data_IF_328657450693
#
_entry.id   IF_328657450693
#
_cell.length_a   1.000
_cell.length_b   1.000
_cell.length_c   1.000
_cell.angle_alpha   90.00
_cell.angle_beta   90.00
_cell.angle_gamma   90.00
#
_symmetry.space_group_name_H-M   'P 1'
#
loop_
_entity.id
_entity.type
_entity.pdbx_description
1 polymer ?
#
# COMPACT_ATOMS: atom_id res chain seq x y z
N UNK A 1 16.39 -50.17 -21.25
CA UNK A 1 16.89 -49.39 -19.97
C UNK A 1 16.07 -48.41 -20.02
N UNK A 2 14.47 -48.12 -19.44
CA UNK A 2 14.05 -47.49 -18.92
C UNK A 2 14.30 -46.27 -17.83
N UNK A 3 14.89 -45.29 -18.35
CA UNK A 3 15.61 -44.07 -17.43
C UNK A 3 14.29 -43.20 -17.22
N UNK A 4 13.98 -43.50 -15.58
CA UNK A 4 12.93 -43.53 -14.81
C UNK A 4 13.52 -41.98 -14.55
N UNK A 5 12.98 -40.83 -15.05
CA UNK A 5 13.54 -39.35 -14.27
C UNK A 5 12.55 -39.23 -13.20
N UNK A 6 13.06 -39.53 -11.97
CA UNK A 6 12.59 -39.00 -10.81
C UNK A 6 12.68 -37.32 -10.90
N UNK A 7 11.88 -36.73 -11.26
CA UNK A 7 11.65 -35.72 -10.73
C UNK A 7 11.10 -35.38 -9.17
N UNK A 8 11.95 -34.66 -8.39
CA UNK A 8 11.38 -34.80 -7.13
C UNK A 8 10.75 -33.31 -7.47
N UNK A 9 9.61 -33.57 -7.27
CA UNK A 9 9.09 -32.43 -6.62
C UNK A 9 9.36 -31.66 -5.66
N UNK A 10 10.31 -30.52 -6.05
CA UNK A 10 10.45 -29.82 -4.74
C UNK A 10 9.27 -29.09 -3.99
N UNK A 11 9.41 -29.86 -2.76
CA UNK A 11 7.87 -28.97 -1.82
C UNK A 11 7.44 -27.79 -1.67
N UNK A 12 6.49 -27.17 -2.78
CA UNK A 12 6.17 -25.53 -3.12
C UNK A 12 6.39 -24.93 -1.67
N UNK A 13 7.02 -23.88 -1.46
CA UNK A 13 7.04 -22.80 -0.37
C UNK A 13 5.63 -22.24 0.01
N UNK A 14 5.08 -21.91 0.90
CA UNK A 14 3.69 -21.88 1.24
C UNK A 14 4.38 -19.93 2.10
N UNK A 15 3.46 -19.23 0.80
CA UNK A 15 3.89 -17.72 1.28
C UNK A 15 2.60 -16.88 1.39
N UNK A 16 2.26 -16.54 2.79
CA UNK A 16 1.44 -15.82 3.25
C UNK A 16 1.65 -14.21 3.15
N UNK A 17 0.93 -13.82 2.79
CA UNK A 17 0.62 -12.34 2.15
C UNK A 17 -0.49 -11.40 3.10
N UNK A 18 -0.62 -10.60 3.45
CA UNK A 18 -1.56 -9.28 4.51
C UNK A 18 -2.20 -8.37 3.66
N UNK A 19 -1.78 -8.31 2.14
CA UNK A 19 -2.58 -7.39 1.59
C UNK A 19 -3.96 -7.17 1.29
N UNK A 20 -4.30 -6.30 1.16
CA UNK A 20 -6.21 -5.87 1.89
C UNK A 20 -6.15 -6.66 -0.14
N UNK A 21 -7.51 -7.32 0.22
CA UNK A 21 -8.37 -7.71 -1.28
C UNK A 21 -8.81 -6.75 -2.27
N UNK A 22 -8.01 -6.68 -3.39
CA UNK A 22 -8.18 -5.67 -4.35
C UNK A 22 -6.91 -6.48 -5.85
N UNK A 23 -7.38 -5.76 -6.98
CA UNK A 23 -6.24 -6.41 -7.94
C UNK A 23 -4.95 -6.37 -7.62
N UNK A 24 -4.33 -5.99 -6.46
CA UNK A 24 -3.16 -5.64 -6.21
C UNK A 24 -2.66 -6.77 -5.43
N UNK A 25 -3.47 -7.66 -4.49
CA UNK A 25 -3.49 -8.61 -3.72
C UNK A 25 -3.12 -9.70 -4.75
N UNK A 26 -4.05 -9.57 -5.62
CA UNK A 26 -4.53 -10.82 -6.99
C UNK A 26 -2.72 -10.21 -7.67
N UNK A 27 -2.24 -9.36 -8.02
CA UNK A 27 -1.20 -9.70 -8.97
C UNK A 27 0.17 -10.20 -7.97
N UNK A 28 -0.03 -9.38 -6.57
CA UNK A 28 1.38 -10.50 -5.67
C UNK A 28 1.10 -12.26 -5.75
N UNK A 29 -0.50 -12.38 -5.77
CA UNK A 29 -0.42 -14.03 -5.55
C UNK A 29 0.15 -14.76 -6.88
N UNK A 30 -0.33 -13.53 -8.20
CA UNK A 30 0.39 -14.40 -9.29
C UNK A 30 1.38 -14.49 -9.59
N UNK A 31 2.42 -13.48 -8.94
CA UNK A 31 3.31 -13.20 -8.80
C UNK A 31 4.42 -14.77 -8.18
N UNK A 32 4.06 -14.85 -6.77
CA UNK A 32 4.62 -15.85 -6.03
C UNK A 32 4.11 -17.07 -6.46
N UNK A 33 3.36 -17.32 -6.78
CA UNK A 33 2.71 -18.41 -8.19
C UNK A 33 3.82 -18.66 -9.39
N UNK A 34 4.08 -17.53 -10.54
CA UNK A 34 4.60 -17.73 -10.87
C UNK A 34 6.24 -18.27 -10.61
N UNK A 35 6.64 -17.67 -9.30
CA UNK A 35 8.59 -18.26 -9.05
C UNK A 35 7.94 -19.49 -7.97
N UNK A 36 6.89 -20.73 -8.30
CA UNK A 36 6.48 -21.48 -7.78
C UNK A 36 6.42 -21.72 -6.10
N UNK A 37 5.78 -20.87 -5.79
CA UNK A 37 5.45 -20.34 -4.45
C UNK A 37 3.68 -21.15 -3.89
N UNK A 38 3.19 -21.37 -3.41
CA UNK A 38 1.95 -21.60 -3.16
C UNK A 38 1.33 -19.95 -2.42
N UNK A 39 0.86 -19.23 -2.51
CA UNK A 39 0.16 -18.14 -2.18
C UNK A 39 -1.11 -18.40 -1.39
N UNK A 40 -1.01 -18.15 0.30
CA UNK A 40 -1.72 -17.68 0.98
C UNK A 40 -2.16 -16.42 1.37
N UNK A 41 -3.57 -15.77 0.88
CA UNK A 41 -3.99 -14.32 1.08
C UNK A 41 -4.60 -14.32 2.60
N UNK A 42 -4.14 -13.20 3.43
CA UNK A 42 -4.93 -13.21 4.99
C UNK A 42 -4.90 -11.50 4.95
N UNK A 43 -5.08 -11.88 4.18
CA UNK A 43 -5.83 -9.53 4.15
C UNK A 43 -6.14 -9.11 5.77
N UNK A 44 -5.46 -8.64 6.57
CA UNK A 44 -5.24 -8.15 7.63
C UNK A 44 -6.02 -6.46 8.08
N UNK A 45 -6.43 -6.09 7.10
CA UNK A 45 -6.82 -4.52 7.59
C UNK A 45 -8.01 -4.70 5.83
N UNK A 46 -8.74 -4.05 5.74
CA UNK A 46 -10.16 -3.07 4.51
C UNK A 46 -9.48 -2.07 4.43
N UNK A 47 -9.29 -2.11 3.06
CA UNK A 47 -8.96 -0.59 2.15
C UNK A 47 -9.92 -0.28 1.35
N UNK A 48 -10.83 1.09 1.53
CA UNK A 48 -11.74 1.40 0.67
C UNK A 48 -12.14 2.48 0.80
N UNK A 49 -13.03 3.29 0.30
CA UNK A 49 -13.97 4.76 0.39
C UNK A 49 -15.32 3.98 1.02
N UNK A 50 -15.69 4.47 1.64
CA UNK A 50 -17.26 4.78 1.96
C UNK A 50 -17.87 5.33 1.62
N UNK A 51 -20.03 5.54 1.96
CA UNK A 51 -20.57 6.65 1.54
C UNK A 51 -19.75 7.73 2.39
N UNK A 52 -19.75 7.77 4.01
CA UNK A 52 -19.14 8.83 4.58
C UNK A 52 -17.83 9.61 3.88
N UNK A 53 -16.72 8.96 3.34
CA UNK A 53 -15.25 9.08 3.06
C UNK A 53 -15.93 9.59 2.02
N UNK A 54 -16.29 9.42 0.78
CA UNK A 54 -16.88 9.61 -0.27
C UNK A 54 -17.50 11.00 -0.70
N UNK A 55 -18.76 11.18 0.39
CA UNK A 55 -19.49 12.70 1.04
C UNK A 55 -18.51 13.63 1.10
N UNK A 56 -18.15 13.32 1.95
CA UNK A 56 -17.15 14.04 2.73
C UNK A 56 -15.88 14.98 1.63
N UNK A 57 -15.24 14.04 0.96
CA UNK A 57 -14.26 14.29 -0.39
C UNK A 57 -15.02 15.01 -1.30
N UNK A 58 -16.31 15.03 -2.10
CA UNK A 58 -16.88 15.15 -3.18
C UNK A 58 -17.24 16.77 -2.39
N UNK A 59 -17.53 17.12 -0.94
CA UNK A 59 -17.63 18.50 -0.57
C UNK A 59 -16.45 19.03 -0.80
N UNK A 60 -14.89 18.65 -0.49
CA UNK A 60 -13.49 18.96 -0.21
C UNK A 60 -13.22 19.59 -1.57
N UNK A 61 -13.86 18.53 -2.76
CA UNK A 61 -13.15 19.00 -4.16
C UNK A 61 -13.92 20.21 -4.64
N UNK A 62 -15.32 20.41 -4.23
CA UNK A 62 -16.07 21.64 -4.41
C UNK A 62 -15.31 23.24 -3.89
N UNK A 63 -13.96 22.89 -3.02
CA UNK A 63 -13.79 24.04 -2.98
C UNK A 63 -12.64 24.27 -3.21
N UNK A 64 -12.20 25.76 -3.53
CA UNK A 64 -10.87 25.96 -4.17
C UNK A 64 -9.57 25.39 -3.98
N UNK A 65 -8.79 24.54 -4.55
CA UNK A 65 -7.96 24.24 -4.73
C UNK A 65 -6.67 24.63 -5.63
N UNK A 66 -5.39 24.33 -5.33
CA UNK A 66 -4.57 24.90 -6.51
C UNK A 66 -3.68 23.09 -6.84
N UNK A 67 -4.24 22.19 -6.08
CA UNK A 67 -3.36 21.17 -6.20
C UNK A 67 -4.09 19.86 -5.18
N UNK A 68 -3.84 19.01 -6.07
CA UNK A 68 -4.11 18.05 -5.41
C UNK A 68 -3.27 16.65 -5.12
N UNK A 69 -2.80 16.08 -4.01
CA UNK A 69 -1.58 15.60 -3.37
C UNK A 69 -1.98 14.04 -3.01
N UNK A 70 -1.36 12.75 -3.79
CA UNK A 70 -1.78 11.63 -3.07
C UNK A 70 -0.63 10.99 -3.30
N UNK A 71 -0.59 10.26 -1.68
CA UNK A 71 0.59 9.42 -1.02
C UNK A 71 0.21 7.93 -1.20
N UNK A 72 -1.15 7.55 -1.86
CA UNK A 72 -1.32 6.35 -2.42
C UNK A 72 -2.17 5.94 -3.06
N UNK A 73 -2.20 4.89 -3.88
CA UNK A 73 -2.97 4.35 -4.88
C UNK A 73 -4.91 4.43 -4.34
N UNK A 74 -5.20 3.96 -3.41
CA UNK A 74 -6.08 4.19 -2.33
C UNK A 74 -6.71 5.45 -2.75
N UNK A 75 -6.10 6.87 -2.42
CA UNK A 75 -6.67 7.89 -2.10
C UNK A 75 -6.75 8.31 -3.79
N UNK A 76 -6.30 8.03 -4.75
CA UNK A 76 -6.59 8.42 -6.25
C UNK A 76 -7.64 7.33 -6.20
N UNK A 77 -7.63 6.55 -6.13
CA UNK A 77 -9.14 5.68 -6.70
C UNK A 77 -10.04 6.65 -5.64
N UNK A 78 -10.28 6.92 -4.55
CA UNK A 78 -11.42 6.99 -3.75
C UNK A 78 -11.79 8.41 -4.48
N UNK A 79 -10.61 9.51 -4.81
CA UNK A 79 -10.89 10.54 -5.65
C UNK A 79 -12.05 10.69 -6.49
N UNK A 80 -10.92 9.57 -7.95
CA UNK A 80 -11.80 9.50 -9.40
C UNK A 80 -13.49 8.62 -8.58
N UNK A 81 -13.42 8.24 -7.70
CA UNK A 81 -14.76 7.78 -7.36
C UNK A 81 -15.87 8.71 -6.64
N UNK A 82 -15.28 9.54 -6.35
CA UNK A 82 -15.44 10.74 -5.75
C UNK A 82 -16.11 11.98 -6.98
N UNK A 83 -14.92 11.68 -7.80
CA UNK A 83 -15.44 12.70 -9.01
C UNK A 83 -16.66 12.37 -10.29
N UNK A 84 -16.85 10.76 -10.04
CA UNK A 84 -17.90 10.27 -10.65
C UNK A 84 -19.69 10.68 -10.68
N UNK A 85 -19.88 10.88 -11.90
CA UNK A 85 -21.38 11.29 -11.83
C UNK A 85 -21.27 12.83 -11.42
N UNK A 86 -20.81 13.41 -11.33
CA UNK A 86 -20.60 15.35 -11.28
C UNK A 86 -20.10 15.41 -12.58
N UNK A 87 -20.23 17.05 -12.92
CA UNK A 87 -19.55 17.76 -14.11
C UNK A 87 -17.98 17.79 -12.79
N UNK A 88 -17.21 18.46 -13.90
CA UNK A 88 -15.91 18.40 -13.43
C UNK A 88 -15.60 19.49 -12.80
N UNK A 89 -15.33 19.30 -11.66
CA UNK A 89 -14.97 20.90 -10.54
C UNK A 89 -14.23 21.60 -11.07
N UNK A 90 -13.06 21.46 -11.58
CA UNK A 90 -12.58 22.28 -12.25
C UNK A 90 -12.89 23.58 -13.12
N UNK A 91 -12.62 24.86 -13.05
CA UNK A 91 -13.23 25.68 -14.68
C UNK A 91 -12.02 25.17 -15.46
N UNK A 92 -12.23 25.60 -16.78
CA UNK A 92 -11.50 25.56 -17.57
C UNK A 92 -9.91 25.91 -17.71
N UNK A 93 -10.20 27.51 -17.39
CA UNK A 93 -9.16 28.17 -17.09
C UNK A 93 -8.11 28.50 -16.10
N UNK A 94 -8.49 27.13 -15.01
CA UNK A 94 -7.57 27.42 -14.08
C UNK A 94 -6.49 25.96 -14.00
N UNK A 95 -5.65 26.61 -13.82
CA UNK A 95 -4.18 25.61 -13.36
C UNK A 95 -4.31 25.11 -12.29
N UNK A 96 -3.84 23.62 -12.81
CA UNK A 96 -3.76 22.78 -11.49
C UNK A 96 -2.89 21.74 -11.13
N UNK A 97 -2.56 21.54 -10.09
CA UNK A 97 -1.35 20.65 -10.30
C UNK A 97 -1.66 19.42 -9.21
N UNK A 98 -1.27 17.89 -9.97
CA UNK A 98 -1.52 16.48 -9.40
C UNK A 98 -0.34 15.85 -9.09
N UNK A 99 0.02 15.39 -7.54
CA UNK A 99 1.56 15.00 -7.17
C UNK A 99 0.52 13.51 -6.83
N UNK A 100 1.48 12.16 -7.16
CA UNK A 100 1.67 11.03 -7.16
C UNK A 100 2.57 10.30 -6.76
N UNK A 101 2.86 9.19 -6.07
CA UNK A 101 4.06 8.23 -5.82
C UNK A 101 4.17 7.53 -6.96
N UNK A 102 5.17 7.63 -7.45
CA UNK A 102 5.92 6.11 -8.27
C UNK A 102 4.72 5.84 -9.46
N UNK A 103 4.26 4.43 -8.77
CA UNK A 103 3.74 3.54 -9.85
C UNK A 103 2.20 4.37 -9.91
N UNK A 104 1.99 4.67 -9.21
CA UNK A 104 0.79 5.04 -8.46
C UNK A 104 -0.20 5.84 -9.50
N UNK A 105 0.76 7.06 -10.31
CA UNK A 105 0.46 7.80 -11.42
C UNK A 105 -0.30 6.83 -12.49
N UNK A 106 -0.01 5.59 -12.73
CA UNK A 106 -0.37 4.61 -13.90
C UNK A 106 -2.31 5.21 -13.89
N UNK A 107 -3.05 5.51 -12.70
CA UNK A 107 -3.88 5.73 -12.13
C UNK A 107 -4.64 6.75 -12.70
N UNK A 108 -3.87 7.95 -13.11
CA UNK A 108 -4.01 9.42 -13.66
C UNK A 108 -4.46 9.24 -15.13
N UNK A 109 -5.72 8.42 -15.24
CA UNK A 109 -5.77 8.31 -16.96
C UNK A 109 -6.17 9.26 -17.66
N UNK A 110 -6.47 9.52 -18.52
CA UNK A 110 -7.30 10.02 -19.53
C UNK A 110 -8.88 10.86 -18.88
N UNK A 111 -9.41 9.52 -18.40
CA UNK A 111 -10.53 9.59 -17.80
C UNK A 111 -10.84 10.27 -16.62
N UNK A 112 -9.75 9.83 -15.58
CA UNK A 112 -9.39 10.56 -14.19
C UNK A 112 -9.46 11.69 -14.69
N UNK A 113 -8.61 12.83 -15.91
CA UNK A 113 -8.00 14.11 -16.10
C UNK A 113 -9.16 14.95 -16.46
N UNK A 114 -10.56 13.86 -17.50
CA UNK A 114 -10.84 14.84 -17.82
C UNK A 114 -12.25 14.56 -16.99
N UNK A 115 -12.23 13.61 -16.02
CA UNK A 115 -13.49 14.13 -15.04
C UNK A 115 -13.25 15.39 -13.81
N UNK A 116 -11.99 15.81 -14.02
CA UNK A 116 -11.39 16.90 -13.18
C UNK A 116 -11.36 17.86 -13.37
N UNK A 117 -11.46 18.44 -14.98
CA UNK A 117 -11.13 19.20 -15.50
C UNK A 117 -12.08 19.02 -16.96
N UNK A 118 -12.53 20.25 -18.24
CA UNK A 118 -12.93 20.14 -19.20
C UNK A 118 -11.38 20.57 -19.82
N UNK A 119 -10.51 21.13 -19.76
CA UNK A 119 -9.42 21.09 -20.17
C UNK A 119 -8.01 20.74 -19.68
N UNK A 120 -7.64 19.87 -20.21
CA UNK A 120 -6.52 18.95 -19.55
C UNK A 120 -5.35 20.17 -19.72
N UNK A 121 -5.16 20.55 -20.28
CA UNK A 121 -3.82 21.56 -20.91
C UNK A 121 -3.19 22.37 -19.64
N UNK A 122 -4.47 22.55 -18.50
CA UNK A 122 -3.97 22.96 -17.23
C UNK A 122 -3.70 22.14 -16.15
N UNK A 123 -3.74 21.23 -16.51
CA UNK A 123 -3.44 20.15 -15.12
C UNK A 123 -2.24 19.62 -15.51
N UNK A 124 -1.16 19.98 -14.89
CA UNK A 124 0.36 19.72 -14.53
C UNK A 124 0.56 18.24 -13.56
N UNK A 125 0.89 17.54 -14.02
CA UNK A 125 1.06 15.95 -13.15
C UNK A 125 2.76 15.98 -12.70
N UNK A 126 3.19 15.89 -11.46
CA UNK A 126 4.12 15.97 -11.29
C UNK A 126 4.66 15.00 -10.12
N UNK A 127 5.73 14.36 -10.69
CA UNK A 127 6.07 12.88 -10.02
C UNK A 127 7.56 12.72 -9.59
N UNK A 128 7.45 12.27 -7.96
CA UNK A 128 9.08 12.71 -6.98
C UNK A 128 9.62 11.05 -7.92
N UNK A 129 10.90 12.16 -7.99
CA UNK A 129 12.24 10.96 -8.63
C UNK A 129 11.96 9.99 -7.18
N UNK A 130 12.28 10.29 -6.42
CA UNK A 130 12.36 9.35 -4.91
C UNK A 130 10.92 9.41 -4.84
N UNK A 131 10.32 8.04 -4.87
CA UNK A 131 8.77 7.76 -4.72
C UNK A 131 8.33 7.72 -3.11
N UNK A 132 8.78 8.91 -2.08
CA UNK A 132 8.36 9.09 -0.85
C UNK A 132 7.90 10.09 -0.45
N UNK A 133 6.61 10.00 0.44
CA UNK A 133 6.09 11.69 0.84
C UNK A 133 6.77 12.08 1.09
N UNK A 134 8.24 12.54 1.63
CA UNK A 134 9.17 13.46 1.68
C UNK A 134 9.47 13.99 0.27
N UNK A 135 9.77 13.28 -0.87
CA UNK A 135 10.07 13.45 -2.16
C UNK A 135 8.94 13.89 -2.89
N UNK A 136 7.62 13.41 -2.74
CA UNK A 136 6.40 14.24 -3.18
C UNK A 136 6.38 15.97 -2.62
N UNK A 137 6.64 16.28 -1.31
CA UNK A 137 6.84 17.30 -1.15
C UNK A 137 8.36 18.20 -1.93
N UNK A 138 9.12 17.82 -2.08
CA UNK A 138 10.11 17.94 -2.44
C UNK A 138 10.22 18.51 -3.55
N UNK A 139 9.87 17.69 -4.38
CA UNK A 139 8.70 17.59 -5.87
C UNK A 139 7.67 18.82 -6.57
N UNK A 140 6.96 19.24 -5.34
CA UNK A 140 5.63 20.29 -5.28
C UNK A 140 6.18 21.43 -5.57
N UNK A 141 7.78 21.54 -4.49
CA UNK A 141 8.16 23.26 -4.39
C UNK A 141 7.79 24.27 -3.52
N UNK A 142 7.79 25.14 -3.63
CA UNK A 142 7.20 26.45 -2.54
C UNK A 142 6.02 26.49 -2.62
N UNK A 143 5.04 26.46 -1.93
CA UNK A 143 3.55 26.18 -1.70
C UNK A 143 3.25 27.61 -1.93
N UNK A 144 3.65 29.00 -1.64
CA UNK A 144 3.49 30.44 -1.49
C UNK A 144 2.07 30.68 -1.14
N UNK A 145 1.79 30.09 0.06
CA UNK A 145 0.08 29.93 0.47
C UNK A 145 -1.26 29.52 -0.35
N UNK A 146 -0.40 28.82 -1.64
CA UNK A 146 -1.36 27.94 -2.27
C UNK A 146 -2.48 26.87 -1.46
N UNK A 147 -3.63 26.04 -1.35
CA UNK A 147 -4.19 25.64 -0.88
C UNK A 147 -3.85 23.94 -1.98
N UNK A 148 -3.45 23.46 -0.58
CA UNK A 148 -3.41 22.01 -1.49
C UNK A 148 -4.26 20.48 -0.69
N UNK A 149 -4.94 19.77 -1.65
CA UNK A 149 -6.09 18.87 -1.11
C UNK A 149 -5.06 17.55 -0.73
N UNK A 150 -5.52 16.82 0.16
CA UNK A 150 -4.61 15.77 0.74
C UNK A 150 -5.57 14.72 0.98
N UNK A 151 -5.84 14.10 0.27
CA UNK A 151 -6.65 12.70 0.31
C UNK A 151 -5.84 11.59 1.16
N UNK A 152 -5.95 10.94 2.67
CA UNK A 152 -5.95 10.54 3.07
C UNK A 152 -6.56 9.27 3.54
N UNK A 153 -5.67 8.26 4.60
CA UNK A 153 -6.70 7.38 5.20
C UNK A 153 -7.59 8.00 6.34
N UNK A 154 -9.16 7.27 6.46
CA UNK A 154 -9.25 7.60 8.03
C UNK A 154 -9.10 6.41 8.89
N UNK A 155 -8.24 5.99 9.38
CA UNK A 155 -7.67 4.97 10.02
C UNK A 155 -8.81 4.46 11.46
N UNK A 156 -9.21 3.19 11.26
CA UNK A 156 -10.19 2.52 12.52
C UNK A 156 -9.43 1.41 13.00
N UNK A 157 -9.44 1.38 14.72
CA UNK A 157 -9.01 0.44 15.62
C UNK A 157 -7.80 0.08 14.75
N UNK A 158 -6.82 0.62 14.09
CA UNK A 158 -5.52 1.08 14.11
C UNK A 158 -4.77 1.89 14.36
N UNK A 159 -3.50 2.09 14.20
CA UNK A 159 -2.27 2.86 14.97
C UNK A 159 -2.38 3.79 13.34
N UNK A 160 -2.49 5.16 13.09
CA UNK A 160 -2.09 6.15 11.72
C UNK A 160 -0.81 6.31 11.93
N UNK A 161 -0.06 5.82 11.17
CA UNK A 161 1.31 5.90 10.46
C UNK A 161 1.54 7.43 10.62
N UNK A 162 2.67 7.53 11.38
CA UNK A 162 3.13 8.52 11.44
C UNK A 162 3.67 9.59 10.26
N UNK A 163 3.68 9.10 9.09
CA UNK A 163 3.93 9.27 7.57
C UNK A 163 2.72 10.32 6.98
N UNK A 164 1.59 10.20 7.66
CA UNK A 164 0.78 10.55 7.37
C UNK A 164 0.46 12.30 8.16
N UNK A 165 0.41 12.51 9.30
CA UNK A 165 1.02 13.83 9.78
C UNK A 165 2.16 14.67 9.59
N UNK A 166 3.38 13.69 9.64
CA UNK A 166 4.63 14.16 8.85
C UNK A 166 4.67 15.12 7.45
N UNK A 167 3.88 14.22 6.66
CA UNK A 167 3.57 14.51 5.48
C UNK A 167 2.71 15.96 5.29
N UNK A 168 1.68 15.65 6.01
CA UNK A 168 1.27 17.73 6.41
C UNK A 168 1.85 18.69 6.96
N UNK A 169 2.56 17.99 8.03
CA UNK A 169 3.28 19.54 8.23
C UNK A 169 4.12 19.80 7.35
N UNK A 170 4.78 18.86 6.73
CA UNK A 170 5.97 19.16 5.61
C UNK A 170 5.95 19.89 4.80
N UNK A 171 4.45 19.99 3.92
CA UNK A 171 3.64 20.81 2.98
C UNK A 171 3.85 22.20 3.53
N UNK A 172 3.05 22.00 4.91
CA UNK A 172 2.75 23.53 5.31
C UNK A 172 4.11 24.42 5.88
N UNK A 173 5.40 23.30 6.01
CA UNK A 173 6.76 23.98 5.90
C UNK A 173 7.55 24.53 4.74
N UNK A 174 6.81 23.93 3.43
CA UNK A 174 6.68 24.10 1.97
C UNK A 174 6.07 25.42 2.23
N UNK A 175 5.44 25.89 3.00
CA UNK A 175 4.73 27.23 2.44
C UNK A 175 3.25 26.76 1.61
N UNK A 176 2.55 25.09 1.87
CA UNK A 176 1.03 25.31 1.16
C UNK A 176 0.64 25.27 2.37
N UNK A 177 -1.08 25.41 1.87
CA UNK A 177 -1.68 25.31 2.99
C UNK A 177 -2.81 24.14 2.61
N UNK A 178 -1.78 22.76 3.65
CA UNK A 178 -2.64 21.51 3.16
C UNK A 178 -4.15 21.63 3.55
N UNK A 179 -5.08 21.09 3.31
CA UNK A 179 -6.12 20.48 3.54
C UNK A 179 -6.29 18.74 3.72
N UNK A 180 -6.26 18.49 4.78
CA UNK A 180 -6.44 16.86 5.11
C UNK A 180 -7.69 16.79 5.05
N UNK A 181 -8.33 15.38 3.98
CA UNK A 181 -9.61 14.93 3.93
C UNK A 181 -9.34 13.34 3.96
N UNK A 182 -10.18 13.23 4.86
CA UNK A 182 -10.45 11.45 4.86
C UNK A 182 -11.04 11.23 3.71
N UNK A 183 -10.32 10.74 3.10
CA UNK A 183 -11.17 10.32 1.78
C UNK A 183 -11.51 8.14 1.61
N UNK A 184 -10.73 7.77 1.91
CA UNK A 184 -11.07 6.36 2.38
C UNK A 184 -10.81 5.89 3.50
N UNK A 185 -11.28 4.54 3.78
CA UNK A 185 -10.86 3.73 5.73
C UNK A 185 -9.95 3.39 5.42
N UNK A 186 -8.83 3.33 5.92
CA UNK A 186 -8.03 1.73 6.10
C UNK A 186 -8.54 1.09 7.69
N UNK A 187 -9.08 0.24 8.38
CA UNK A 187 -9.77 -0.66 9.06
C UNK A 187 -9.29 -2.23 9.22
N UNK A 188 -9.09 -2.66 10.49
CA UNK A 188 -8.44 -3.52 10.65
C UNK A 188 -9.47 -5.14 10.27
N UNK A 189 -9.32 -5.57 9.77
CA UNK A 189 -10.22 -7.06 9.43
C UNK A 189 -11.07 -7.70 10.04
N UNK A 190 -10.77 -7.92 11.36
CA UNK A 190 -11.15 -8.38 12.50
C UNK A 190 -10.41 -9.66 12.55
N UNK A 191 -10.37 -10.41 13.82
CA UNK A 191 -9.70 -11.48 14.19
C UNK A 191 -9.85 -13.01 13.16
N UNK A 192 -10.78 -13.26 12.41
CA UNK A 192 -10.93 -14.48 11.10
C UNK A 192 -10.01 -14.21 10.11
N UNK A 193 -9.27 -13.04 9.51
CA UNK A 193 -8.66 -12.64 8.56
C UNK A 193 -7.63 -13.69 8.56
N UNK A 194 -7.27 -14.31 9.80
CA UNK A 194 -5.58 -14.87 10.12
C UNK A 194 -6.22 -16.46 10.67
N UNK A 195 -7.39 -16.49 10.28
CA UNK A 195 -7.97 -18.24 10.37
C UNK A 195 -6.91 -19.61 9.85
N UNK A 196 -6.85 -19.27 8.12
CA UNK A 196 -6.55 -19.99 7.59
C UNK A 196 -4.85 -20.05 8.26
N UNK A 197 -4.04 -18.68 8.47
CA UNK A 197 -2.97 -18.91 9.01
C UNK A 197 -2.79 -19.37 9.62
N UNK A 198 -3.16 -19.71 10.50
CA UNK A 198 -3.41 -20.40 12.30
C UNK A 198 -3.47 -21.76 12.05
N UNK A 199 -3.98 -22.21 11.20
CA UNK A 199 -4.48 -23.56 11.18
C UNK A 199 -3.94 -24.44 10.17
N UNK A 200 -2.22 -23.62 9.92
CA UNK A 200 -1.46 -23.90 9.12
C UNK A 200 -0.42 -24.98 10.02
N UNK A 201 -0.09 -25.90 9.64
CA UNK A 201 1.21 -26.56 10.09
C UNK A 201 2.53 -25.89 9.93
N UNK A 202 2.47 -25.87 8.37
CA UNK A 202 4.19 -25.12 7.68
C UNK A 202 3.76 -23.84 7.21
N UNK A 203 4.66 -22.66 7.15
CA UNK A 203 4.30 -21.49 6.47
C UNK A 203 6.50 -21.44 6.37
N UNK A 204 6.64 -20.67 5.18
CA UNK A 204 7.15 -20.76 5.08
C UNK A 204 8.15 -18.89 4.66
N UNK A 205 7.11 -18.48 4.19
CA UNK A 205 6.76 -16.96 4.28
C UNK A 205 5.79 -16.13 4.58
N UNK A 206 6.06 -14.83 4.96
CA UNK A 206 5.39 -13.79 5.69
C UNK A 206 5.40 -12.50 4.41
N UNK A 207 4.44 -12.28 3.76
CA UNK A 207 4.87 -10.62 2.90
C UNK A 207 3.83 -9.62 3.52
N UNK A 208 4.39 -8.33 3.99
CA UNK A 208 3.74 -7.11 4.46
C UNK A 208 3.82 -5.83 3.15
N UNK A 209 3.12 -5.20 2.93
CA UNK A 209 2.97 -4.33 2.29
C UNK A 209 2.55 -3.16 2.71
N UNK A 210 2.01 -2.95 4.09
CA UNK A 210 2.09 -1.85 4.66
C UNK A 210 2.31 -2.04 5.97
N UNK A 211 2.58 -0.89 6.98
CA UNK A 211 2.78 -1.33 8.52
C UNK A 211 1.23 -1.15 8.73
N UNK A 212 0.11 -1.18 9.03
CA UNK A 212 -1.39 -1.40 9.06
C UNK A 212 -1.60 -2.90 8.80
N UNK A 213 -1.10 -3.36 8.04
CA UNK A 213 -1.32 -5.02 7.74
C UNK A 213 -0.31 -5.59 8.81
N UNK A 214 0.85 -5.19 8.98
CA UNK A 214 1.49 -5.85 10.54
C UNK A 214 0.74 -5.56 11.55
N UNK A 215 0.27 -4.77 11.93
CA UNK A 215 -0.30 -4.25 13.58
C UNK A 215 -1.89 -5.24 13.12
N UNK A 216 -2.31 -5.27 12.17
CA UNK A 216 -3.83 -6.24 12.01
C UNK A 216 -3.34 -7.16 12.19
N UNK A 217 -2.02 -7.67 11.53
CA UNK A 217 -2.06 -9.13 11.77
C UNK A 217 -1.86 -9.35 13.61
N UNK A 218 -1.04 -9.07 14.16
CA UNK A 218 -0.38 -9.01 15.38
C UNK A 218 -1.76 -9.10 16.28
N UNK A 219 -3.05 -8.04 16.12
CA UNK A 219 -4.25 -7.53 16.73
C UNK A 219 -4.73 -9.23 16.55
N UNK A 220 -4.67 -9.43 15.57
CA UNK A 220 -5.91 -10.84 14.85
C UNK A 220 -5.20 -12.08 15.43
N UNK A 221 -3.34 -11.95 15.77
CA UNK A 221 -3.03 -13.25 16.32
C UNK A 221 -3.74 -13.41 17.91
N UNK A 222 -3.45 -12.08 18.15
CA UNK A 222 -3.74 -12.07 19.78
C UNK A 222 -5.21 -12.88 20.45
N UNK A 223 -6.40 -12.43 19.49
CA UNK A 223 -7.82 -13.14 19.36
C UNK A 223 -7.52 -14.64 19.35
N UNK A 224 -6.88 -15.44 18.89
CA UNK A 224 -5.88 -17.03 19.13
C UNK A 224 -4.92 -17.37 19.96
N UNK A 225 -5.07 -16.69 20.53
CA UNK A 225 -4.05 -16.35 22.20
C UNK A 225 -2.46 -16.28 21.76
N UNK A 226 -2.35 -16.34 20.24
CA UNK A 226 -0.68 -16.17 19.92
C UNK A 226 -0.25 -14.52 19.99
N UNK A 227 0.98 -14.82 19.82
CA UNK A 227 1.91 -13.89 19.87
C UNK A 227 3.46 -13.83 19.03
N UNK A 228 3.70 -12.50 18.43
CA UNK A 228 4.42 -12.71 17.68
C UNK A 228 5.85 -13.93 17.65
N UNK A 229 6.23 -14.42 19.28
CA UNK A 229 7.37 -15.47 19.16
C UNK A 229 6.48 -16.68 19.00
N UNK A 230 5.54 -16.42 19.53
CA UNK A 230 4.83 -17.94 19.46
C UNK A 230 4.55 -18.64 17.87
N UNK A 231 4.15 -16.87 17.19
CA UNK A 231 4.05 -17.46 15.67
C UNK A 231 5.76 -18.04 14.97
N UNK A 232 7.32 -17.67 15.92
CA UNK A 232 8.32 -18.00 15.20
C UNK A 232 9.08 -19.09 15.68
N UNK A 233 8.59 -19.58 17.25
CA UNK A 233 8.51 -21.03 17.99
C UNK A 233 7.88 -21.75 16.95
N UNK A 234 6.38 -22.08 16.11
CA UNK A 234 5.87 -22.53 15.17
C UNK A 234 6.51 -22.45 14.29
N UNK A 235 6.76 -21.80 13.72
CA UNK A 235 7.89 -21.80 12.21
C UNK A 235 8.63 -21.30 12.36
N UNK A 236 9.67 -21.86 12.23
CA UNK A 236 11.37 -21.43 12.83
C UNK A 236 12.30 -21.09 11.53
N UNK A 237 11.75 -21.59 10.35
CA UNK A 237 12.16 -21.52 9.24
C UNK A 237 11.36 -20.07 8.52
N UNK A 238 10.57 -19.26 9.35
CA UNK A 238 9.70 -18.45 8.76
C UNK A 238 10.63 -17.46 8.27
N UNK A 239 10.55 -16.97 7.04
CA UNK A 239 11.11 -15.71 5.98
C UNK A 239 10.21 -14.83 6.11
N UNK A 240 10.73 -13.77 6.67
CA UNK A 240 9.55 -12.07 6.64
C UNK A 240 9.89 -11.48 5.80
N UNK A 241 9.03 -10.79 5.21
CA UNK A 241 9.89 -9.99 3.82
C UNK A 241 8.48 -8.48 4.13
N UNK A 242 9.45 -7.13 3.89
CA UNK A 242 8.44 -6.06 3.61
C UNK A 242 8.55 -5.77 2.41
N UNK A 243 7.78 -5.43 2.07
CA UNK A 243 7.44 -4.30 0.44
C UNK A 243 8.63 -3.71 0.45
N UNK A 244 8.80 -2.34 1.04
CA UNK A 244 9.41 -1.65 1.18
C UNK A 244 10.44 -0.92 2.84
N UNK A 245 10.64 0.06 2.84
CA UNK A 245 11.78 0.34 4.15
C UNK A 245 10.53 0.94 4.85
N UNK A 246 9.68 1.58 4.48
CA UNK A 246 8.62 2.40 5.40
C UNK A 246 8.09 0.83 5.95
N UNK A 247 7.34 -0.21 5.66
CA UNK A 247 6.81 -1.44 5.83
C UNK A 247 7.68 -1.61 6.83
N UNK A 248 9.21 -1.84 6.64
CA UNK A 248 10.35 -2.77 7.62
C UNK A 248 10.11 -1.79 8.75
N UNK A 249 10.78 -0.84 8.39
CA UNK A 249 10.77 0.33 9.75
C UNK A 249 9.65 -0.04 10.54
N UNK A 250 8.19 -0.20 10.09
CA UNK A 250 6.71 0.18 10.94
C UNK A 250 6.83 -1.07 11.45
N UNK A 251 6.92 -2.24 10.97
CA UNK A 251 7.09 -4.02 11.34
C UNK A 251 8.00 -3.85 12.74
N UNK A 252 9.62 -3.36 12.63
CA UNK A 252 10.57 -3.47 13.94
C UNK A 252 9.86 -3.08 14.78
N UNK A 253 9.40 -1.58 14.79
CA UNK A 253 8.84 -0.84 15.53
C UNK A 253 7.42 -1.34 16.43
N UNK A 254 6.88 -2.65 16.13
CA UNK A 254 5.64 -3.61 16.38
C UNK A 254 6.26 -4.51 17.10
N UNK A 255 7.76 -4.74 17.06
CA UNK A 255 8.65 -5.67 17.51
C UNK A 255 8.16 -7.08 16.83
N UNK A 256 7.94 -6.88 15.30
CA UNK A 256 8.08 -8.04 14.13
C UNK A 256 9.30 -7.53 13.12
N UNK A 257 10.02 -8.39 13.27
CA UNK A 257 11.55 -8.33 12.63
C UNK A 257 11.30 -9.18 11.79
N UNK A 258 12.08 -8.15 10.57
CA UNK A 258 11.75 -8.65 9.16
C UNK A 258 13.12 -9.27 8.55
N UNK A 259 13.09 -10.48 7.97
CA UNK A 259 14.32 -11.05 7.50
C UNK A 259 14.97 -10.31 6.12
N UNK A 260 14.03 -9.80 5.16
CA UNK A 260 14.18 -9.31 3.46
C UNK A 260 13.69 -8.11 3.61
N UNK A 261 13.82 -6.88 3.04
CA UNK A 261 13.27 -5.78 2.28
C UNK A 261 13.43 -5.80 0.65
N UNK A 262 12.58 -5.55 0.52
CA UNK A 262 12.71 -5.32 -0.94
C UNK A 262 13.38 -4.15 -1.48
N UNK A 263 14.37 -4.55 -2.21
CA UNK A 263 15.50 -3.09 -2.87
C UNK A 263 14.69 -2.73 -3.94
N UNK A 264 13.46 -3.06 -4.65
CA UNK A 264 12.28 -2.84 -5.52
C UNK A 264 11.57 -2.65 -5.18
N UNK A 265 11.02 -1.62 -4.50
CA UNK A 265 9.73 -1.43 -4.00
C UNK A 265 8.74 -0.89 -5.21
N UNK A 266 9.10 -0.18 -6.13
CA UNK A 266 7.67 0.31 -7.09
C UNK A 266 7.12 -1.00 -7.61
N UNK A 267 6.95 -2.05 -7.94
CA UNK A 267 6.52 -3.18 -7.85
C UNK A 267 6.81 -4.25 -6.86
N UNK A 268 5.30 -5.40 -6.59
CA UNK A 268 5.81 -6.82 -5.98
C UNK A 268 6.80 -7.41 -6.41
N UNK A 269 7.24 -7.21 -7.83
CA UNK A 269 8.25 -8.43 -8.37
C UNK A 269 10.09 -8.05 -7.34
N UNK A 270 10.00 -6.97 -6.88
CA UNK A 270 11.26 -7.00 -6.13
C UNK A 270 11.21 -7.67 -4.58
N UNK A 271 10.04 -7.86 -4.00
CA UNK A 271 9.99 -8.56 -2.74
C UNK A 271 9.72 -10.39 -3.28
N UNK A 272 9.19 -10.45 -4.38
CA UNK A 272 9.39 -11.81 -4.21
C UNK A 272 10.84 -12.45 -4.96
N UNK A 273 11.21 -11.72 -5.81
CA UNK A 273 12.71 -12.04 -6.36
C UNK A 273 13.04 -11.98 -4.76
N UNK A 274 13.26 -11.04 -4.15
CA UNK A 274 14.34 -10.93 -2.69
C UNK A 274 14.32 -12.43 -1.80
N UNK A 275 12.31 -12.81 -1.88
CA UNK A 275 12.40 -14.25 -1.58
C UNK A 275 12.93 -15.52 -2.37
N UNK A 276 12.88 -15.25 -3.37
CA UNK A 276 13.29 -16.49 -4.36
C UNK A 276 14.92 -16.55 -4.26
N UNK A 277 15.93 -15.35 -3.83
CA UNK A 277 16.71 -15.41 -4.01
C UNK A 277 17.56 -15.95 -2.46
N UNK A 278 16.26 -15.32 -1.37
CA UNK A 278 17.38 -16.40 -0.20
C UNK A 278 17.02 -17.69 0.21
N UNK A 279 15.79 -17.80 -0.97
CA UNK A 279 15.55 -19.60 -0.76
C UNK A 279 16.40 -20.63 -1.94
N UNK A 280 16.71 -19.50 -2.94
CA UNK A 280 17.47 -20.06 -4.16
C UNK A 280 19.10 -20.28 -3.81
N UNK A 281 19.54 -19.51 -3.14
CA UNK A 281 21.24 -19.79 -2.28
C UNK A 281 20.85 -20.82 -0.79
N UNK A 282 19.56 -20.93 -0.39
CA UNK A 282 19.58 -22.47 0.64
C UNK A 282 19.91 -23.21 -0.05
N UNK A 283 19.08 -23.64 -1.00
CA UNK A 283 19.26 -25.06 -1.84
C UNK A 283 21.00 -25.72 -2.35
N UNK A 284 21.77 -24.40 -1.79
CA UNK A 284 23.38 -24.77 -2.83
C UNK A 284 24.06 -25.19 -1.92
N UNK A 285 23.73 -25.68 -0.61
CA UNK A 285 24.87 -26.20 0.58
C UNK A 285 24.48 -27.65 1.00
#
# INVERSE_FOLDING_TARGET
MLITINSQLTPTRTVAFTTPENNYASRLALLLHRHNFTPLSCPTVIVGPTTATTTSLRHHISLHFSAVTFTSRAGITAFFTALSHSPPPLPADQDFIISALGKDAELLTPDFISSLSPNSDNIRIILPSNPTPSGLVDSLGPGLGRKVLCPVPLVLGLEEPTVVPDFIRDLGLMGWVPSRVNAYETRWAGPKCVKKLVELDELDGLVFTSTAEVEGLLKSLREYGLDWEGMRKRWPGLVVAAHGPVTASGAERLGVRVDVVSSNFSSFEGVVQALDHIWGNSDSF
#
